data_IF_731745856026
#
_entry.id   IF_731745856026
#
_cell.length_a   1.000
_cell.length_b   1.000
_cell.length_c   1.000
_cell.angle_alpha   90.00
_cell.angle_beta   90.00
_cell.angle_gamma   90.00
#
_symmetry.space_group_name_H-M   'P 1'
#
loop_
_entity.id
_entity.type
_entity.pdbx_description
1 polymer ?
#
# COMPACT_ATOMS: atom_id res chain seq x y z
N UNK A 1 34.28 6.75 21.59
CA UNK A 1 33.92 7.04 19.90
C UNK A 1 33.88 8.46 19.24
N UNK A 2 34.73 8.85 18.77
CA UNK A 2 33.93 10.78 18.05
C UNK A 2 33.05 10.49 16.93
N UNK A 3 31.90 11.56 16.94
CA UNK A 3 30.97 10.97 16.42
C UNK A 3 31.43 11.71 15.28
N UNK A 4 31.49 11.92 13.95
CA UNK A 4 31.72 13.07 12.87
C UNK A 4 30.42 13.25 12.06
N UNK A 5 29.37 14.21 12.29
CA UNK A 5 28.51 15.36 12.11
C UNK A 5 28.44 15.03 10.62
N UNK A 6 29.94 15.98 10.00
CA UNK A 6 30.04 15.93 9.10
C UNK A 6 29.95 15.22 7.89
N UNK A 7 30.51 13.97 8.21
CA UNK A 7 31.05 13.43 7.20
C UNK A 7 29.56 12.50 7.02
N UNK A 8 28.57 12.09 8.01
CA UNK A 8 26.82 11.48 8.43
C UNK A 8 26.29 12.39 7.66
N UNK A 9 26.51 13.76 7.82
CA UNK A 9 25.66 14.41 6.98
C UNK A 9 26.04 14.51 5.43
N UNK A 10 26.93 15.18 5.21
CA UNK A 10 27.10 14.64 3.64
C UNK A 10 26.88 13.54 3.16
N UNK A 11 26.69 12.21 4.14
CA UNK A 11 26.27 11.17 3.24
C UNK A 11 24.87 10.92 3.08
N UNK A 12 24.32 11.53 4.15
CA UNK A 12 22.55 11.65 3.88
C UNK A 12 22.23 12.42 3.40
N UNK A 13 23.15 13.31 2.38
CA UNK A 13 22.41 15.13 1.72
C UNK A 13 22.56 13.27 -0.11
N UNK A 14 23.74 12.97 0.21
CA UNK A 14 23.52 12.17 -1.48
C UNK A 14 22.85 10.81 -1.22
N UNK A 15 22.03 10.15 -0.37
CA UNK A 15 20.89 9.63 -0.25
C UNK A 15 19.69 10.29 -0.08
N UNK A 16 19.44 11.06 0.35
CA UNK A 16 18.23 11.93 0.37
C UNK A 16 17.74 12.16 -1.02
N UNK A 17 18.67 12.76 -1.69
CA UNK A 17 18.77 13.27 -3.57
C UNK A 17 18.16 11.88 -4.08
N UNK A 18 18.78 10.49 -3.98
CA UNK A 18 18.35 9.05 -4.29
C UNK A 18 16.88 8.68 -4.27
N UNK A 19 16.39 9.26 -2.90
CA UNK A 19 15.36 8.99 -2.38
C UNK A 19 14.29 9.59 -2.61
N UNK A 20 14.56 10.93 -3.00
CA UNK A 20 13.09 11.47 -3.23
C UNK A 20 12.91 11.49 -4.92
N UNK A 21 14.07 10.94 -5.88
CA UNK A 21 13.69 10.56 -7.35
C UNK A 21 12.66 9.44 -7.11
N UNK A 22 13.25 8.35 -6.44
CA UNK A 22 12.43 6.92 -6.09
C UNK A 22 11.39 6.80 -5.77
N UNK A 23 11.26 8.30 -5.02
CA UNK A 23 9.59 8.77 -4.10
C UNK A 23 8.98 8.92 -4.73
N UNK A 24 9.56 9.75 -6.03
CA UNK A 24 8.39 10.42 -7.07
C UNK A 24 7.52 9.30 -8.10
N UNK A 25 8.59 9.06 -8.50
CA UNK A 25 7.86 7.61 -9.35
C UNK A 25 6.96 6.49 -8.34
N UNK A 26 7.68 5.73 -7.39
CA UNK A 26 7.28 5.41 -6.58
C UNK A 26 5.38 6.16 -5.99
N UNK A 27 5.01 7.02 -6.37
CA UNK A 27 4.08 8.00 -5.46
C UNK A 27 3.48 8.54 -6.68
N UNK A 28 3.81 8.29 -7.89
CA UNK A 28 2.67 8.08 -8.73
C UNK A 28 2.05 7.05 -9.03
N UNK A 29 2.60 5.69 -8.69
CA UNK A 29 2.16 4.55 -9.06
C UNK A 29 1.76 3.78 -7.94
N UNK A 30 1.57 4.28 -6.56
CA UNK A 30 1.19 3.97 -5.47
C UNK A 30 -0.12 3.40 -5.33
N UNK A 31 -1.07 3.89 -6.11
CA UNK A 31 -2.78 4.07 -5.86
C UNK A 31 -2.74 2.91 -7.25
N UNK A 32 -1.67 2.86 -8.20
CA UNK A 32 -2.67 1.98 -9.18
C UNK A 32 -1.89 0.96 -8.41
N UNK A 33 -1.29 0.31 -8.21
CA UNK A 33 -0.21 -1.34 -7.71
C UNK A 33 -1.25 -1.61 -6.60
N UNK A 34 -1.56 -0.48 -5.33
CA UNK A 34 -2.26 -0.87 -3.85
C UNK A 34 -4.03 -1.47 -5.21
N UNK A 35 -4.41 -0.83 -5.77
CA UNK A 35 -5.49 -1.35 -6.79
C UNK A 35 -5.38 -2.71 -7.41
N UNK A 36 -4.60 -2.62 -8.22
CA UNK A 36 -4.02 -4.00 -8.85
C UNK A 36 -3.98 -4.82 -7.75
N UNK A 37 -3.42 -5.06 -6.69
CA UNK A 37 -3.05 -6.04 -5.59
C UNK A 37 -3.97 -6.50 -4.79
N UNK A 38 -4.95 -5.36 -4.01
CA UNK A 38 -6.26 -5.55 -3.94
C UNK A 38 -7.21 -6.25 -4.64
N UNK A 39 -7.48 -6.00 -6.02
CA UNK A 39 -8.62 -6.82 -7.16
C UNK A 39 -7.84 -7.92 -6.93
N UNK A 40 -6.74 -8.31 -7.01
CA UNK A 40 -6.06 -9.72 -7.20
C UNK A 40 -6.22 -10.48 -6.24
N UNK A 41 -6.41 -9.68 -4.88
CA UNK A 41 -6.75 -10.79 -3.54
C UNK A 41 -8.64 -10.39 -3.61
N UNK A 42 -9.38 -9.75 -4.47
CA UNK A 42 -10.83 -9.82 -4.34
C UNK A 42 -11.12 -11.36 -5.19
N UNK A 43 -10.40 -11.32 -6.67
CA UNK A 43 -10.24 -12.38 -7.14
C UNK A 43 -9.84 -13.89 -6.64
N UNK A 44 -8.81 -13.81 -5.74
CA UNK A 44 -8.22 -14.90 -4.88
C UNK A 44 -9.54 -15.26 -4.04
N UNK A 45 -10.31 -14.73 -3.27
CA UNK A 45 -11.11 -14.99 -2.65
C UNK A 45 -12.17 -15.47 -2.90
N UNK A 46 -13.03 -15.21 -3.86
CA UNK A 46 -13.60 -15.43 -4.71
C UNK A 46 -13.84 -16.53 -5.15
N UNK A 47 -12.76 -17.15 -5.84
CA UNK A 47 -12.43 -18.47 -5.91
C UNK A 47 -12.34 -19.24 -5.47
N UNK A 48 -12.04 -19.25 -3.97
CA UNK A 48 -12.11 -20.01 -2.99
C UNK A 48 -13.78 -20.32 -1.98
N UNK A 49 -14.45 -19.50 -2.73
CA UNK A 49 -15.97 -19.53 -2.59
C UNK A 49 -16.68 -18.28 -1.02
N UNK A 50 -15.84 -17.30 -1.36
CA UNK A 50 -16.74 -16.32 -0.60
C UNK A 50 -17.31 -15.40 -0.95
N UNK A 51 -18.11 -14.86 -0.53
CA UNK A 51 -18.82 -13.80 -1.45
C UNK A 51 -18.16 -12.64 -0.54
N UNK A 52 -17.31 -11.73 -1.63
CA UNK A 52 -16.80 -10.65 -1.50
C UNK A 52 -17.04 -9.19 -2.07
N UNK A 53 -17.12 -8.35 -1.05
CA UNK A 53 -17.08 -6.71 -1.45
C UNK A 53 -16.26 -5.89 -1.34
N UNK A 54 -16.04 -5.38 -2.51
CA UNK A 54 -14.91 -4.07 -2.69
C UNK A 54 -15.60 -2.81 -1.84
N UNK A 55 -15.03 -1.68 -1.23
CA UNK A 55 -15.67 -0.76 -1.05
C UNK A 55 -15.03 0.35 -0.60
N UNK A 56 -14.65 1.85 -0.64
CA UNK A 56 -14.06 2.86 0.14
C UNK A 56 -14.34 2.65 1.20
N UNK A 57 -13.73 2.09 2.91
CA UNK A 57 -13.69 2.82 3.77
C UNK A 57 -13.92 3.89 4.36
N UNK A 58 -13.35 4.71 3.92
CA UNK A 58 -13.00 6.50 4.42
C UNK A 58 -12.61 6.98 3.43
N UNK A 59 -12.88 8.34 2.98
CA UNK A 59 -12.10 9.64 2.31
C UNK A 59 -10.72 9.61 2.37
N UNK A 60 -10.33 9.15 1.16
CA UNK A 60 -8.76 9.13 0.65
C UNK A 60 -7.73 10.43 1.84
N UNK A 61 -8.25 11.54 1.66
CA UNK A 61 -7.55 12.86 2.77
C UNK A 61 -7.18 12.32 4.16
N UNK A 62 -8.75 11.68 4.97
CA UNK A 62 -8.30 10.91 5.99
C UNK A 62 -6.71 9.91 6.32
N UNK A 63 -6.93 9.37 5.30
CA UNK A 63 -5.57 8.07 4.70
C UNK A 63 -5.91 7.73 3.54
N UNK A 64 -4.53 7.61 2.88
CA UNK A 64 -4.20 6.82 1.78
C UNK A 64 -4.86 5.57 1.47
N UNK A 65 -4.87 4.60 2.56
CA UNK A 65 -5.03 3.49 2.86
C UNK A 65 -6.66 3.23 3.04
N UNK A 66 -7.35 3.59 2.43
CA UNK A 66 -8.65 3.94 1.73
C UNK A 66 -10.04 1.95 1.70
N UNK A 67 -9.08 1.63 0.88
CA UNK A 67 -9.81 0.48 0.70
C UNK A 67 -10.18 -0.31 1.83
N UNK A 68 -11.67 -1.29 1.87
CA UNK A 68 -12.15 -2.39 2.78
C UNK A 68 -12.10 -3.43 1.45
N UNK A 69 -11.53 -4.65 1.63
CA UNK A 69 -12.37 -5.74 1.27
C UNK A 69 -13.52 -6.45 2.61
N UNK A 70 -14.79 -6.91 2.08
CA UNK A 70 -15.45 -7.46 2.78
C UNK A 70 -15.40 -9.05 2.46
N UNK A 71 -14.82 -10.29 2.96
CA UNK A 71 -15.32 -11.10 2.44
C UNK A 71 -16.13 -11.85 3.27
N UNK A 72 -16.92 -12.43 3.46
CA UNK A 72 -18.13 -13.67 3.78
C UNK A 72 -18.10 -14.72 3.72
N UNK A 73 -17.79 -15.90 4.36
CA UNK A 73 -18.17 -17.63 3.98
C UNK A 73 -19.54 -17.35 4.06
N UNK A 74 -20.13 -18.49 2.11
CA UNK A 74 -21.42 -18.44 2.88
C UNK A 74 -21.62 -19.66 3.31
N UNK A 75 -21.89 -19.85 4.50
CA UNK A 75 -22.55 -21.51 5.01
C UNK A 75 -23.46 -21.62 5.12
N UNK A 76 -23.65 -22.31 3.61
CA UNK A 76 -24.79 -23.37 3.03
C UNK A 76 -25.29 -24.07 4.32
N UNK A 77 -26.72 -23.12 4.65
CA UNK A 77 -27.25 -24.01 5.53
C UNK A 77 -27.26 -25.38 5.47
N UNK A 78 -27.39 -26.65 6.51
CA UNK A 78 -27.64 -27.28 6.52
C UNK A 78 -29.06 -27.54 6.95
#
# INVERSE_FOLDING_TARGET
AHFDADYYLAQGRARQRITERIELVRHAFRRAIEVWLVLDRVLYLEQAGYDVSLSEFCHKSLTPRNILIQATRCQSAK
#
